data_IF_543981985923
#
_entry.id   IF_543981985923
#
_cell.length_a   1.000
_cell.length_b   1.000
_cell.length_c   1.000
_cell.angle_alpha   90.00
_cell.angle_beta   90.00
_cell.angle_gamma   90.00
#
_symmetry.space_group_name_H-M   'P 1'
#
loop_
_entity.id
_entity.type
_entity.pdbx_description
1 polymer ?
#
# COMPACT_ATOMS: atom_id res chain seq x y z
N UNK A 1 40.20 40.35 17.85
CA UNK A 1 38.68 39.47 17.90
C UNK A 1 38.09 39.21 19.25
N UNK A 2 36.51 39.23 18.26
CA UNK A 2 35.51 39.32 19.12
C UNK A 2 34.76 38.38 18.34
N UNK A 3 34.91 36.78 18.97
CA UNK A 3 33.78 35.86 18.21
C UNK A 3 32.27 36.27 18.72
N UNK A 4 31.40 36.43 17.99
CA UNK A 4 30.35 36.89 18.27
C UNK A 4 29.61 34.93 18.12
N UNK A 5 29.66 34.67 19.73
CA UNK A 5 28.90 33.65 19.81
C UNK A 5 27.41 33.35 19.19
N UNK A 6 27.49 32.34 18.43
CA UNK A 6 26.00 31.94 18.11
C UNK A 6 24.85 31.89 18.99
N UNK A 7 24.01 32.60 18.78
CA UNK A 7 22.68 32.04 19.90
C UNK A 7 21.69 31.42 19.28
N UNK A 8 21.89 30.27 19.99
CA UNK A 8 21.42 29.49 20.29
C UNK A 8 19.66 29.58 20.35
N UNK A 9 18.90 29.27 19.25
CA UNK A 9 17.47 29.66 19.31
C UNK A 9 16.80 27.98 19.49
N UNK A 10 16.38 27.93 20.42
CA UNK A 10 15.96 26.39 21.25
C UNK A 10 14.43 26.84 20.52
N UNK A 11 13.98 25.88 20.31
CA UNK A 11 12.34 25.57 19.68
C UNK A 11 11.13 26.00 21.12
N UNK A 12 10.44 26.84 20.87
CA UNK A 12 9.80 27.93 21.45
C UNK A 12 8.51 27.09 21.87
N UNK A 13 8.03 27.07 23.67
CA UNK A 13 6.90 26.16 24.44
C UNK A 13 5.51 25.64 23.15
N UNK A 14 5.62 27.25 22.14
CA UNK A 14 4.32 27.31 21.33
C UNK A 14 4.80 25.86 20.42
N UNK A 15 6.34 26.04 19.72
CA UNK A 15 6.78 25.56 18.54
C UNK A 15 6.47 23.77 18.76
N UNK A 16 7.38 23.53 19.99
CA UNK A 16 6.86 22.24 20.74
C UNK A 16 5.65 21.49 21.04
N UNK A 17 4.65 22.40 20.85
CA UNK A 17 3.23 21.65 21.24
C UNK A 17 2.65 21.54 19.85
N UNK A 18 3.39 22.49 18.91
CA UNK A 18 2.82 22.13 17.64
C UNK A 18 3.67 21.38 16.62
N UNK A 19 4.68 21.23 16.81
CA UNK A 19 5.13 19.90 16.31
C UNK A 19 5.03 18.32 17.28
N UNK A 20 4.50 18.32 18.24
CA UNK A 20 3.96 17.32 18.64
C UNK A 20 2.43 17.46 18.19
N UNK A 21 1.64 17.95 18.35
CA UNK A 21 0.06 17.73 17.37
C UNK A 21 0.78 17.04 16.25
N UNK A 22 1.47 17.93 15.41
CA UNK A 22 1.62 17.01 13.44
C UNK A 22 2.27 16.33 13.39
N UNK A 23 3.00 15.51 14.87
CA UNK A 23 3.26 14.37 15.02
C UNK A 23 2.92 13.45 15.27
N UNK A 24 1.79 13.79 16.27
CA UNK A 24 0.63 13.07 16.67
C UNK A 24 -0.38 12.38 15.40
N UNK A 25 -0.52 13.35 14.99
CA UNK A 25 -1.45 13.54 13.73
C UNK A 25 -0.71 12.55 12.58
N UNK A 26 0.43 12.55 12.21
CA UNK A 26 1.18 12.09 11.19
C UNK A 26 1.37 10.44 11.53
N UNK A 27 1.70 10.32 13.05
CA UNK A 27 1.57 8.65 13.45
C UNK A 27 0.17 8.26 13.53
N UNK A 28 -0.80 8.76 13.99
CA UNK A 28 -1.74 8.26 13.72
C UNK A 28 -2.26 8.05 12.15
N UNK A 29 -2.30 8.55 11.25
CA UNK A 29 -2.52 8.48 9.84
C UNK A 29 -1.30 7.11 9.71
N UNK A 30 0.09 6.87 10.13
CA UNK A 30 0.59 5.99 9.79
C UNK A 30 0.62 4.72 10.12
N UNK A 31 0.00 4.62 11.08
CA UNK A 31 -0.81 3.43 11.77
C UNK A 31 -1.91 3.38 11.10
N UNK A 32 -2.77 3.63 10.19
CA UNK A 32 -3.50 3.02 9.45
C UNK A 32 -2.74 2.66 8.32
N UNK A 33 -1.99 3.09 7.39
CA UNK A 33 -1.34 2.43 6.18
C UNK A 33 -0.65 1.31 6.69
N UNK A 34 0.17 0.86 7.89
CA UNK A 34 1.10 -0.25 7.96
C UNK A 34 0.09 -1.42 7.76
N UNK A 35 -1.26 -1.44 8.08
CA UNK A 35 -2.23 -2.56 7.48
C UNK A 35 -2.53 -2.74 6.25
N UNK A 36 -3.00 -1.67 5.24
CA UNK A 36 -3.22 -1.71 4.08
C UNK A 36 -1.76 -1.70 3.27
N UNK A 37 -0.83 -1.08 3.56
CA UNK A 37 0.29 -1.86 3.00
C UNK A 37 0.75 -3.37 3.40
N UNK A 38 0.33 -3.79 4.44
CA UNK A 38 0.47 -5.47 4.74
C UNK A 38 -0.34 -5.86 3.53
N UNK A 39 -1.99 -5.78 3.11
CA UNK A 39 -2.16 -6.06 2.45
C UNK A 39 -1.49 -5.93 0.93
N UNK A 40 -1.19 -5.00 0.70
CA UNK A 40 -0.66 -4.79 -1.23
C UNK A 40 0.72 -5.76 -0.76
N UNK A 41 1.40 -6.24 0.41
CA UNK A 41 2.00 -7.22 0.29
C UNK A 41 1.55 -8.37 0.32
N UNK A 42 0.86 -8.74 0.78
CA UNK A 42 0.03 -9.95 0.34
C UNK A 42 -0.66 -10.16 -0.69
N UNK A 43 -1.32 -9.08 -1.40
CA UNK A 43 -2.02 -9.00 -2.56
C UNK A 43 -1.01 -9.39 -3.95
N UNK A 44 0.18 -8.53 -3.88
CA UNK A 44 1.52 -8.90 -4.54
C UNK A 44 2.32 -10.11 -4.93
N UNK A 45 1.99 -10.51 -3.54
CA UNK A 45 2.65 -12.19 -3.54
C UNK A 45 1.90 -13.12 -3.95
N UNK A 46 0.33 -13.01 -3.40
CA UNK A 46 -0.70 -13.95 -4.26
C UNK A 46 -0.86 -13.77 -5.35
N UNK A 47 -0.23 -12.91 -6.39
CA UNK A 47 -0.64 -12.39 -7.54
C UNK A 47 0.43 -13.38 -8.55
N UNK A 48 1.54 -13.20 -7.79
CA UNK A 48 3.27 -13.79 -8.42
C UNK A 48 3.04 -15.20 -8.10
N UNK A 49 2.27 -15.59 -6.76
CA UNK A 49 1.83 -17.31 -6.91
C UNK A 49 1.25 -17.81 -8.10
N UNK A 50 0.22 -16.94 -8.03
CA UNK A 50 -1.23 -17.51 -9.19
C UNK A 50 -0.76 -17.48 -10.51
N UNK A 51 -0.14 -16.39 -11.00
CA UNK A 51 0.92 -16.51 -12.25
C UNK A 51 1.94 -17.61 -12.58
N UNK A 52 2.56 -18.22 -11.61
CA UNK A 52 3.34 -19.46 -11.37
C UNK A 52 2.80 -20.58 -11.50
N UNK A 53 0.99 -20.71 -10.95
CA UNK A 53 0.74 -21.83 -11.30
C UNK A 53 0.38 -21.87 -12.43
N UNK A 54 0.49 -21.16 -13.54
CA UNK A 54 0.26 -21.15 -15.04
C UNK A 54 -0.89 -21.41 -15.43
N UNK A 55 -1.41 -22.35 -16.79
CA UNK A 55 -2.79 -22.43 -17.38
C UNK A 55 -3.56 -20.95 -18.04
N UNK A 56 -4.68 -21.24 -17.96
CA UNK A 56 -5.75 -20.94 -18.52
C UNK A 56 -5.73 -19.46 -17.51
N UNK A 57 -6.54 -17.95 -18.21
CA UNK A 57 -6.70 -16.77 -17.01
C UNK A 57 -7.27 -17.66 -15.94
N UNK A 58 -8.68 -18.06 -16.16
CA UNK A 58 -9.78 -19.00 -15.54
C UNK A 58 -9.17 -19.63 -14.16
N UNK A 59 -8.13 -19.88 -14.58
CA UNK A 59 -7.16 -21.09 -13.55
C UNK A 59 -6.73 -20.06 -12.35
N UNK A 60 -5.58 -19.23 -13.21
CA UNK A 60 -5.13 -18.35 -12.48
C UNK A 60 -5.59 -17.48 -11.41
N UNK A 61 -7.23 -17.16 -12.03
CA UNK A 61 -8.30 -16.11 -11.13
C UNK A 61 -8.56 -17.09 -9.93
N UNK A 62 -9.11 -17.92 -10.04
CA UNK A 62 -8.86 -19.24 -9.28
C UNK A 62 -7.74 -19.68 -8.24
N UNK A 63 -6.60 -19.64 -8.37
CA UNK A 63 -5.47 -19.64 -7.67
C UNK A 63 -5.06 -18.43 -7.05
N UNK A 64 -5.08 -17.60 -7.42
CA UNK A 64 -5.40 -16.24 -6.85
C UNK A 64 -6.41 -16.43 -5.40
N UNK A 65 -7.67 -16.59 -5.66
CA UNK A 65 -8.98 -16.32 -4.42
C UNK A 65 -8.51 -17.25 -3.84
N UNK A 66 -8.21 -18.62 -3.88
CA UNK A 66 -7.70 -19.49 -3.26
C UNK A 66 -6.23 -18.96 -2.47
N UNK A 67 -5.30 -18.08 -2.84
CA UNK A 67 -4.05 -17.41 -2.03
C UNK A 67 -4.73 -16.38 -1.63
N UNK A 68 -5.82 -15.70 -1.64
CA UNK A 68 -6.36 -14.52 -1.42
C UNK A 68 -7.44 -14.94 0.13
N UNK A 69 -7.86 -15.87 0.00
CA UNK A 69 -8.38 -16.43 0.97
C UNK A 69 -7.52 -16.97 2.89
N UNK A 70 -6.03 -17.72 2.10
CA UNK A 70 -5.50 -17.63 2.77
C UNK A 70 -4.58 -16.58 3.68
N UNK A 71 -4.51 -15.25 2.26
CA UNK A 71 -3.57 -13.94 3.22
C UNK A 71 -4.62 -13.26 3.67
N UNK A 72 -5.96 -13.50 4.03
CA UNK A 72 -7.20 -12.39 4.39
C UNK A 72 -6.91 -11.30 3.47
N UNK A 73 -7.00 -11.64 2.53
CA UNK A 73 -7.27 -10.21 1.53
C UNK A 73 -8.57 -10.07 0.96
N UNK A 74 -8.82 -9.34 1.36
CA UNK A 74 -10.74 -8.59 1.01
C UNK A 74 -10.72 -7.37 -0.02
N UNK A 75 -9.48 -6.36 -0.46
CA UNK A 75 -9.70 -5.74 -1.12
C UNK A 75 -9.68 -5.81 -2.38
N UNK A 76 -9.52 -6.93 -3.24
CA UNK A 76 -9.58 -7.37 -4.46
C UNK A 76 -9.78 -9.09 -4.27
N UNK A 77 -10.12 -9.08 -5.81
CA UNK A 77 -10.69 -11.04 -6.10
C UNK A 77 -9.75 -11.35 -7.44
N UNK A 78 -9.99 -12.33 -7.77
CA UNK A 78 -9.42 -12.71 -9.08
C UNK A 78 -10.08 -12.49 -10.17
N UNK A 79 -11.39 -11.50 -10.20
CA UNK A 79 -11.83 -11.23 -10.79
C UNK A 79 -11.48 -9.59 -11.69
N UNK A 80 -10.80 -8.98 -10.69
CA UNK A 80 -10.11 -7.93 -10.46
C UNK A 80 -8.95 -7.87 -11.02
N UNK A 81 -8.68 -8.70 -12.06
CA UNK A 81 -6.83 -9.02 -12.53
C UNK A 81 -6.91 -9.07 -14.01
N UNK A 82 -6.19 -8.52 -14.20
CA UNK A 82 -5.97 -7.99 -15.89
C UNK A 82 -4.69 -9.00 -15.99
N UNK A 83 -5.60 -9.87 -16.45
CA UNK A 83 -4.18 -10.97 -17.48
C UNK A 83 -4.34 -10.59 -19.07
N UNK A 84 -2.99 -10.80 -19.34
CA UNK A 84 -2.70 -10.66 -20.80
C UNK A 84 -1.35 -11.57 -21.19
N UNK A 85 -1.52 -11.65 -22.30
CA UNK A 85 -0.18 -12.87 -22.83
C UNK A 85 0.78 -11.65 -23.66
N UNK A 86 1.40 -11.05 -23.79
CA UNK A 86 2.97 -10.48 -24.14
C UNK A 86 3.85 -11.40 -23.85
N UNK A 87 4.65 -11.20 -25.08
CA UNK A 87 5.61 -11.64 -25.74
C UNK A 87 5.66 -13.78 -25.20
N UNK A 88 4.51 -14.49 -24.95
CA UNK A 88 4.15 -16.19 -24.94
C UNK A 88 4.32 -16.25 -23.25
N UNK A 89 4.92 -14.76 -22.51
CA UNK A 89 4.35 -14.66 -21.08
C UNK A 89 2.88 -14.43 -20.50
N UNK A 90 2.39 -14.73 -20.03
CA UNK A 90 1.52 -14.32 -18.79
C UNK A 90 1.45 -13.64 -18.10
N UNK A 91 1.10 -12.39 -18.24
CA UNK A 91 1.26 -11.10 -17.43
C UNK A 91 0.31 -11.27 -16.57
N UNK A 92 0.16 -10.46 -15.51
CA UNK A 92 -1.16 -10.91 -14.34
C UNK A 92 -0.57 -8.97 -13.70
N UNK A 93 -1.62 -8.25 -13.89
CA UNK A 93 -1.46 -7.20 -12.89
C UNK A 93 -3.20 -6.80 -12.54
N UNK A 94 -2.72 -5.88 -11.21
CA UNK A 94 -3.99 -5.56 -10.43
C UNK A 94 -3.96 -3.85 -9.97
N UNK A 95 -5.10 -3.21 -10.28
CA UNK A 95 -5.28 -1.94 -9.60
C UNK A 95 -6.45 -1.78 -8.83
N UNK A 96 -6.10 -1.22 -7.49
CA UNK A 96 -7.33 -1.12 -6.31
C UNK A 96 -7.39 0.21 -5.76
N UNK A 97 -8.37 0.72 -5.07
CA UNK A 97 -8.33 1.83 -4.20
C UNK A 97 -8.96 1.10 -2.68
N UNK A 98 -7.81 1.99 -1.71
CA UNK A 98 -8.11 1.61 -0.48
C UNK A 98 -8.25 3.11 0.30
N UNK A 99 -9.88 2.86 0.60
CA UNK A 99 -10.84 4.38 1.17
C UNK A 99 -10.37 3.67 2.57
N UNK A 100 -9.63 4.86 3.29
CA UNK A 100 -9.99 4.49 5.13
C UNK A 100 -10.60 5.62 5.76
N UNK A 101 -11.65 6.05 6.24
CA UNK A 101 -12.19 6.66 7.03
C UNK A 101 -11.55 7.45 8.20
N UNK A 102 -11.17 8.59 8.18
CA UNK A 102 -10.68 8.91 9.21
C UNK A 102 -11.43 9.74 10.37
N UNK A 103 -11.93 11.03 10.25
CA UNK A 103 -13.19 11.26 11.21
C UNK A 103 -13.84 12.45 10.03
N UNK A 104 -15.16 12.63 10.49
CA UNK A 104 -16.19 12.90 9.64
C UNK A 104 -16.37 12.63 8.47
N UNK A 105 -16.05 13.64 7.71
CA UNK A 105 -16.19 13.84 5.88
C UNK A 105 -14.51 13.60 5.68
N UNK A 106 -13.46 13.50 6.78
CA UNK A 106 -12.67 13.28 5.84
C UNK A 106 -11.95 11.94 5.92
N UNK A 107 -11.85 11.51 4.60
CA UNK A 107 -10.48 9.73 4.60
C UNK A 107 -9.16 9.97 4.21
N UNK A 108 -8.53 9.00 4.04
CA UNK A 108 -7.19 8.88 3.18
C UNK A 108 -7.72 8.03 1.96
N UNK A 109 -7.12 7.93 0.83
CA UNK A 109 -7.04 7.32 -0.27
C UNK A 109 -5.85 6.42 -0.55
N UNK A 110 -5.54 5.43 -0.65
CA UNK A 110 -4.88 4.79 -1.50
C UNK A 110 -4.81 3.91 -2.13
N UNK A 111 -3.88 4.06 -3.38
CA UNK A 111 -4.03 4.05 -4.45
C UNK A 111 -2.95 2.66 -4.74
N UNK A 112 -3.76 1.73 -4.95
CA UNK A 112 -2.64 0.34 -5.12
C UNK A 112 -2.57 -0.18 -6.68
N UNK A 113 -1.15 -0.31 -6.96
CA UNK A 113 -1.50 -1.20 -8.64
C UNK A 113 -0.36 -1.95 -8.58
N UNK A 114 0.05 -2.98 -9.42
CA UNK A 114 0.92 -3.64 -9.57
C UNK A 114 1.13 -4.47 -10.64
N UNK A 115 2.05 -5.30 -11.35
CA UNK A 115 2.30 -6.22 -12.55
C UNK A 115 3.18 -7.05 -12.27
N UNK A 116 3.03 -8.17 -12.83
CA UNK A 116 4.21 -9.30 -13.03
C UNK A 116 5.20 -9.10 -14.79
N UNK A 117 5.16 -8.03 -15.42
CA UNK A 117 5.64 -7.81 -16.32
C UNK A 117 6.94 -7.43 -15.92
N UNK A 118 7.93 -8.22 -16.73
CA UNK A 118 9.68 -7.84 -16.05
C UNK A 118 10.17 -6.35 -16.64
N UNK A 119 10.32 -6.05 -15.91
CA UNK A 119 10.70 -4.61 -16.19
C UNK A 119 12.35 -4.53 -16.80
#
# INVERSE_FOLDING_TARGET
MRTTGARQRGISLVGLIVALALLGLAGLLAMQIVPAYSEYRAVSAAVVKAQGAGGTPQEIRAAFDRAAEAGYITSISGRDLAIERVDGEQQVSFAYDRKIHLVGPASLLLEYSGSTAKK
#
